data_IF_678498696347
#
_entry.id   IF_678498696347
#
_cell.length_a   1.000
_cell.length_b   1.000
_cell.length_c   1.000
_cell.angle_alpha   90.00
_cell.angle_beta   90.00
_cell.angle_gamma   90.00
#
_symmetry.space_group_name_H-M   'P 1'
#
loop_
_entity.id
_entity.type
_entity.pdbx_description
1 polymer ?
#
# COMPACT_ATOMS: atom_id res chain seq x y z
N UNK A 1 -2.55 -62.98 -4.14
CA UNK A 1 -1.37 -62.05 -4.72
C UNK A 1 -1.85 -60.70 -5.33
N UNK A 2 -2.39 -60.79 -6.23
CA UNK A 2 -2.87 -59.68 -6.95
C UNK A 2 -3.65 -58.55 -6.27
N UNK A 3 -4.02 -58.82 -5.41
CA UNK A 3 -4.97 -57.42 -4.47
C UNK A 3 -4.15 -56.99 -3.87
N UNK A 4 -2.74 -57.35 -3.03
CA UNK A 4 -1.89 -56.69 -2.47
C UNK A 4 -1.06 -55.61 -2.91
N UNK A 5 -1.21 -56.26 -4.81
CA UNK A 5 -0.19 -55.04 -5.40
C UNK A 5 -0.89 -53.72 -5.86
N UNK A 6 -2.29 -53.99 -5.73
CA UNK A 6 -3.38 -52.98 -6.28
C UNK A 6 -3.46 -52.31 -5.15
N UNK A 7 -3.56 -52.74 -3.80
CA UNK A 7 -3.84 -51.38 -2.57
C UNK A 7 -2.45 -50.82 -2.40
N UNK A 8 -0.98 -51.42 -2.49
CA UNK A 8 0.08 -50.94 -2.81
C UNK A 8 0.00 -49.19 -4.04
N UNK A 9 -0.31 -49.88 -5.00
CA UNK A 9 0.12 -48.74 -6.01
C UNK A 9 -0.81 -47.51 -5.70
N UNK A 10 -2.05 -48.10 -4.99
CA UNK A 10 -3.20 -46.75 -4.92
C UNK A 10 -2.86 -45.70 -3.56
N UNK A 11 -2.51 -46.72 -2.79
CA UNK A 11 -1.80 -45.80 -1.75
C UNK A 11 -0.27 -45.05 -1.62
N UNK A 12 0.37 -45.26 -3.10
CA UNK A 12 1.44 -44.51 -3.22
C UNK A 12 1.26 -43.60 -3.82
N UNK A 13 -0.46 -43.70 -5.22
CA UNK A 13 -0.93 -42.55 -5.61
C UNK A 13 -1.38 -41.47 -4.78
N UNK A 14 -1.62 -41.82 -4.03
CA UNK A 14 -2.51 -40.81 -3.01
C UNK A 14 -1.38 -40.09 -1.86
N UNK A 15 -0.25 -40.73 -1.66
CA UNK A 15 1.00 -39.97 -0.97
C UNK A 15 1.52 -39.36 -1.92
N UNK A 16 1.28 -39.42 -3.42
CA UNK A 16 2.23 -38.82 -4.18
C UNK A 16 1.48 -37.59 -4.55
N UNK A 17 0.13 -37.51 -4.68
CA UNK A 17 -1.16 -36.45 -5.19
C UNK A 17 -0.72 -35.56 -3.59
N UNK A 18 -1.06 -35.89 -2.64
CA UNK A 18 -1.04 -35.20 -1.09
C UNK A 18 0.30 -34.83 -1.49
N UNK A 19 1.36 -34.98 -1.78
CA UNK A 19 3.04 -34.47 -1.48
C UNK A 19 2.55 -33.45 -3.08
N UNK A 20 2.46 -33.80 -4.31
CA UNK A 20 1.94 -32.11 -4.69
C UNK A 20 1.50 -31.35 -4.46
N UNK A 21 0.07 -31.47 -3.75
CA UNK A 21 -0.81 -30.29 -3.48
C UNK A 21 -0.11 -29.54 -2.41
N UNK A 22 0.32 -30.20 -1.23
CA UNK A 22 0.72 -29.47 -0.13
C UNK A 22 2.30 -28.27 -1.09
N UNK A 23 3.15 -29.45 -1.78
CA UNK A 23 3.96 -28.73 -2.53
C UNK A 23 3.83 -27.21 -3.00
N UNK A 24 2.57 -27.42 -4.12
CA UNK A 24 1.83 -26.41 -4.86
C UNK A 24 1.26 -24.97 -3.89
N UNK A 25 0.33 -25.79 -2.93
CA UNK A 25 0.23 -24.74 -1.68
C UNK A 25 1.12 -23.81 -0.83
N UNK A 26 2.34 -24.51 -0.97
CA UNK A 26 3.58 -23.98 0.13
C UNK A 26 4.65 -22.79 -0.68
N UNK A 27 4.49 -23.53 -1.69
CA UNK A 27 5.25 -22.64 -3.10
C UNK A 27 4.43 -21.49 -3.27
N UNK A 28 2.87 -21.76 -3.64
CA UNK A 28 1.48 -20.34 -3.77
C UNK A 28 2.13 -19.38 -3.10
N UNK A 29 1.84 -20.04 -1.10
CA UNK A 29 2.18 -19.04 -0.02
C UNK A 29 3.67 -18.33 0.24
N UNK A 30 4.81 -18.69 -0.62
CA UNK A 30 5.93 -18.58 -0.42
C UNK A 30 6.11 -17.16 -1.46
N UNK A 31 5.14 -17.32 -2.65
CA UNK A 31 5.93 -16.49 -4.05
C UNK A 31 4.88 -15.39 -3.94
N UNK A 32 3.52 -15.87 -3.49
CA UNK A 32 2.34 -15.02 -3.34
C UNK A 32 1.91 -14.57 -2.02
N UNK A 33 2.18 -15.28 -1.21
CA UNK A 33 1.74 -15.34 0.27
C UNK A 33 2.13 -12.96 0.82
N UNK A 34 1.78 -12.83 1.64
CA UNK A 34 1.52 -11.57 2.05
C UNK A 34 2.86 -11.56 2.70
N UNK A 35 3.55 -10.69 2.53
CA UNK A 35 4.96 -10.20 3.45
C UNK A 35 4.33 -9.73 4.79
N UNK A 36 4.92 -10.71 5.67
CA UNK A 36 5.02 -10.04 7.36
C UNK A 36 5.30 -8.70 7.83
N UNK A 37 6.26 -8.02 6.76
CA UNK A 37 6.70 -6.81 6.31
C UNK A 37 6.12 -5.47 6.02
N UNK A 38 5.16 -4.45 7.05
CA UNK A 38 5.26 -3.33 6.60
C UNK A 38 6.28 -2.33 6.49
N UNK A 39 5.95 -1.17 5.95
CA UNK A 39 6.90 0.16 6.28
C UNK A 39 5.67 1.25 6.29
N UNK A 40 5.76 1.87 6.73
CA UNK A 40 5.43 3.37 7.33
C UNK A 40 6.24 4.42 6.88
N UNK A 41 5.60 5.51 6.14
CA UNK A 41 6.17 6.67 5.99
C UNK A 41 4.58 7.48 6.89
N UNK A 42 5.44 8.64 7.22
CA UNK A 42 4.67 9.33 8.18
C UNK A 42 4.45 10.97 8.16
N UNK A 43 3.63 11.34 7.72
CA UNK A 43 3.74 13.28 7.86
C UNK A 43 3.03 13.47 9.13
N UNK A 44 3.85 13.98 10.25
CA UNK A 44 3.15 15.05 11.00
C UNK A 44 2.52 16.47 11.14
N UNK A 45 0.69 16.81 10.76
CA UNK A 45 0.61 17.63 10.78
C UNK A 45 0.99 18.58 11.43
N UNK A 46 1.56 19.77 11.59
CA UNK A 46 2.26 21.14 12.27
C UNK A 46 1.41 21.33 13.68
N UNK A 47 2.18 21.28 14.62
CA UNK A 47 0.94 21.93 16.04
C UNK A 47 0.11 20.94 16.22
N UNK A 48 -0.28 20.03 16.02
CA UNK A 48 -1.40 19.07 16.19
C UNK A 48 -0.61 17.60 17.03
N UNK A 49 -1.27 16.57 17.50
CA UNK A 49 -0.77 15.32 17.62
C UNK A 49 -1.56 14.15 16.20
N UNK A 50 -1.44 14.87 15.21
CA UNK A 50 -2.08 13.81 13.94
C UNK A 50 -1.57 13.68 13.21
N UNK A 51 -1.45 12.45 12.78
CA UNK A 51 -0.08 11.74 11.76
C UNK A 51 -1.18 11.43 10.36
N UNK A 52 -0.54 11.53 9.36
CA UNK A 52 -1.24 11.06 7.96
C UNK A 52 0.19 10.21 7.43
N UNK A 53 -0.60 8.85 7.66
CA UNK A 53 0.64 7.87 7.58
C UNK A 53 0.03 6.97 6.01
N UNK A 54 1.07 6.78 5.17
CA UNK A 54 1.02 5.44 4.03
C UNK A 54 1.71 4.58 4.55
N UNK A 55 0.84 3.63 5.04
CA UNK A 55 1.56 1.90 5.09
C UNK A 55 2.12 1.74 3.67
N UNK A 56 2.81 0.89 3.37
CA UNK A 56 3.06 -0.09 2.33
C UNK A 56 3.47 -1.48 2.87
N UNK A 57 3.04 -2.61 2.33
CA UNK A 57 2.89 -3.84 2.62
C UNK A 57 3.20 -4.60 1.28
N UNK A 58 4.95 -5.46 1.10
CA UNK A 58 4.89 -6.15 -0.04
C UNK A 58 3.81 -7.42 -0.14
N UNK A 59 3.52 -7.12 -1.17
CA UNK A 59 2.70 -8.33 -2.02
C UNK A 59 3.20 -9.48 -2.55
N UNK A 60 4.78 -9.28 -3.14
CA UNK A 60 4.92 -10.51 -3.90
C UNK A 60 6.54 -10.45 -3.02
N UNK A 61 7.50 -11.83 -2.92
CA UNK A 61 8.57 -11.50 -2.71
C UNK A 61 9.62 -10.99 -3.43
N UNK A 62 9.55 -11.11 -4.75
CA UNK A 62 10.10 -10.35 -6.17
C UNK A 62 9.72 -9.51 -6.45
N UNK A 63 8.82 -9.05 -7.04
CA UNK A 63 8.42 -7.99 -7.19
C UNK A 63 8.18 -6.95 -6.29
N UNK A 64 8.51 -5.07 -7.01
CA UNK A 64 8.27 -4.38 -6.49
C UNK A 64 6.80 -4.07 -6.41
N UNK A 65 5.84 -4.71 -5.43
CA UNK A 65 4.63 -4.94 -5.98
C UNK A 65 4.17 -4.46 -4.62
N UNK A 66 3.35 -3.53 -3.86
CA UNK A 66 3.07 -3.51 -2.38
C UNK A 66 1.04 -2.62 -2.53
N UNK A 67 0.60 -3.65 -1.54
CA UNK A 67 -0.53 -3.27 -0.82
C UNK A 67 -0.53 -1.97 -0.36
N UNK A 68 -1.39 -0.91 -0.32
CA UNK A 68 -0.93 0.10 0.34
C UNK A 68 -2.28 0.90 1.40
N UNK A 69 -2.02 1.06 2.56
CA UNK A 69 -2.79 1.88 3.30
C UNK A 69 -2.86 3.11 3.72
N UNK A 70 -3.83 4.45 3.98
CA UNK A 70 -3.75 5.57 4.33
C UNK A 70 -4.15 5.25 5.75
N UNK A 71 -3.66 5.79 6.56
CA UNK A 71 -3.81 5.72 7.77
C UNK A 71 -4.05 6.99 8.31
N UNK A 72 -5.18 7.46 9.06
CA UNK A 72 -5.53 8.27 10.16
C UNK A 72 -5.25 8.38 11.51
N UNK A 73 -4.09 9.03 12.08
CA UNK A 73 -3.74 9.13 13.95
C UNK A 73 -4.12 10.21 14.38
N UNK A 74 -4.80 9.71 15.26
CA UNK A 74 -4.28 11.20 16.46
C UNK A 74 -4.25 10.41 17.92
N UNK A 75 -3.41 11.02 18.38
CA UNK A 75 -3.05 11.22 19.35
C UNK A 75 -2.62 9.88 19.64
N UNK A 76 -1.71 9.05 18.93
CA UNK A 76 -1.12 8.08 18.84
C UNK A 76 -2.19 6.97 18.11
N UNK A 77 -3.25 6.91 18.47
CA UNK A 77 -4.76 6.00 18.08
C UNK A 77 -4.99 6.22 16.57
N UNK A 78 -4.70 4.88 15.75
CA UNK A 78 -5.52 4.68 14.33
C UNK A 78 -6.52 5.01 14.64
N UNK A 79 -7.27 6.34 14.09
CA UNK A 79 -8.38 6.69 14.01
C UNK A 79 -9.27 6.10 12.75
N UNK A 80 -8.69 5.93 11.47
CA UNK A 80 -9.01 5.47 10.52
C UNK A 80 -7.98 4.76 9.94
N UNK A 81 -8.76 3.93 8.83
CA UNK A 81 -7.88 2.93 7.31
C UNK A 81 -8.35 3.05 6.60
N UNK A 82 -8.30 3.52 5.26
CA UNK A 82 -8.45 3.62 4.23
C UNK A 82 -7.60 2.48 3.36
N UNK A 83 -7.48 1.92 2.26
CA UNK A 83 -7.00 0.95 0.94
C UNK A 83 -6.57 2.03 0.02
N UNK A 84 -4.98 2.04 -0.25
CA UNK A 84 -5.02 2.67 -1.42
C UNK A 84 -5.00 1.76 -2.71
N UNK A 85 -5.06 2.37 -3.53
CA UNK A 85 -4.55 1.64 -5.00
C UNK A 85 -3.42 0.99 -4.97
N UNK A 86 -3.03 -0.47 -5.70
CA UNK A 86 -1.98 -1.56 -5.10
C UNK A 86 -0.93 -0.38 -6.15
N UNK A 87 0.26 -0.63 -5.47
CA UNK A 87 1.33 -0.48 -6.58
C UNK A 87 2.35 -1.00 -7.32
N UNK A 88 1.54 -1.11 -8.32
CA UNK A 88 2.34 -2.58 -9.37
C UNK A 88 3.90 -2.71 -9.73
N UNK A 89 4.78 -1.97 -8.83
CA UNK A 89 6.24 -2.19 -9.19
C UNK A 89 6.67 -0.62 -9.99
N UNK A 90 6.78 0.63 -8.87
CA UNK A 90 7.71 1.36 -9.65
C UNK A 90 6.56 2.89 -9.49
N UNK A 91 5.98 2.51 -8.78
CA UNK A 91 4.92 3.85 -8.48
C UNK A 91 4.10 3.86 -7.34
N UNK A 92 4.88 3.56 -6.07
CA UNK A 92 4.50 3.89 -4.70
C UNK A 92 4.02 5.56 -4.39
N UNK A 93 4.52 6.39 -4.71
CA UNK A 93 4.71 7.66 -4.54
C UNK A 93 3.16 8.43 -4.77
N UNK A 94 2.99 8.89 -3.14
CA UNK A 94 2.17 9.30 -3.10
C UNK A 94 2.09 11.06 -2.82
N UNK A 95 1.63 11.97 -3.42
CA UNK A 95 1.83 13.79 -3.10
C UNK A 95 0.57 14.11 -2.20
N UNK A 96 1.36 14.90 -1.01
CA UNK A 96 0.09 15.58 -0.54
C UNK A 96 0.36 17.07 -0.34
N UNK A 97 -0.95 17.33 -0.74
CA UNK A 97 -1.35 18.71 -0.63
C UNK A 97 -2.08 19.38 0.48
N UNK A 98 -1.59 20.47 0.67
CA UNK A 98 -3.04 21.11 1.79
C UNK A 98 -3.86 22.28 1.46
N UNK A 99 -5.45 21.77 1.50
CA UNK A 99 -6.60 22.88 1.14
C UNK A 99 -6.28 23.55 2.06
N UNK A 100 -6.71 23.75 3.57
CA UNK A 100 -6.13 24.19 4.39
C UNK A 100 -6.10 23.71 5.72
N UNK A 101 -5.54 23.81 7.07
CA UNK A 101 -5.12 23.43 7.96
C UNK A 101 -5.81 21.87 8.71
N UNK A 102 -7.27 21.66 8.25
CA UNK A 102 -7.93 20.51 8.64
C UNK A 102 -8.07 19.40 7.01
N UNK A 103 -7.81 19.94 5.98
CA UNK A 103 -7.98 19.57 4.37
C UNK A 103 -7.26 19.23 4.09
N UNK A 104 -6.52 17.85 3.48
CA UNK A 104 -5.76 17.76 2.36
C UNK A 104 -5.68 16.88 1.75
N UNK A 105 -5.04 16.70 0.41
CA UNK A 105 -5.59 16.28 -0.72
C UNK A 105 -4.28 15.06 -1.30
N UNK A 106 -4.28 14.29 -1.36
CA UNK A 106 -3.43 13.06 -1.25
C UNK A 106 -3.72 12.95 -3.25
N UNK A 107 -2.57 12.43 -3.70
CA UNK A 107 -2.68 11.97 -5.09
C UNK A 107 -1.62 10.88 -5.58
N UNK A 108 -1.62 9.84 -5.59
CA UNK A 108 -0.52 8.78 -6.26
C UNK A 108 -0.54 9.45 -7.81
N UNK A 109 0.30 8.08 -8.19
CA UNK A 109 1.03 8.01 -9.70
C UNK A 109 -0.54 7.72 -11.07
N UNK A 110 -0.96 7.15 -10.09
CA UNK A 110 -2.23 6.61 -10.90
C UNK A 110 -3.30 7.22 -10.76
N UNK A 111 -4.03 7.91 -11.88
CA UNK A 111 -5.78 8.41 -11.76
C UNK A 111 -6.74 8.52 -10.19
N UNK A 112 -6.79 7.03 -9.97
CA UNK A 112 -7.97 6.93 -9.65
C UNK A 112 -7.41 6.48 -7.78
N UNK A 113 -5.85 7.11 -7.65
CA UNK A 113 -5.26 6.82 -6.46
C UNK A 113 -5.45 8.12 -5.81
N UNK A 114 -6.40 8.70 -5.43
CA UNK A 114 -6.19 9.65 -4.52
C UNK A 114 -7.40 9.95 -3.96
N UNK A 115 -7.47 10.77 -2.41
CA UNK A 115 -8.16 10.64 -1.67
C UNK A 115 -8.25 12.15 -1.04
N UNK A 116 -9.03 12.47 -0.52
CA UNK A 116 -9.52 13.64 0.08
C UNK A 116 -9.45 13.85 1.75
N UNK A 117 -8.89 14.17 2.81
CA UNK A 117 -8.58 13.79 3.90
C UNK A 117 -9.21 15.30 4.77
N UNK A 118 -10.46 14.72 5.64
CA UNK A 118 -11.43 15.61 6.64
C UNK A 118 -10.96 15.62 8.41
N UNK A 119 -10.21 16.12 8.44
CA UNK A 119 -9.45 16.05 9.53
C UNK A 119 -10.25 16.02 10.50
N UNK A 120 -11.10 17.15 11.09
CA UNK A 120 -12.17 17.55 11.70
C UNK A 120 -13.36 16.28 11.64
N UNK A 121 -13.58 15.92 10.71
CA UNK A 121 -14.54 15.30 10.39
C UNK A 121 -14.85 13.97 10.39
N UNK A 122 -12.88 13.25 10.78
CA UNK A 122 -12.18 12.28 10.75
C UNK A 122 -12.58 11.61 9.70
N UNK A 123 -12.59 12.13 8.27
CA UNK A 123 -13.08 11.24 7.20
C UNK A 123 -11.93 10.90 6.37
N UNK A 124 -11.72 9.85 5.25
CA UNK A 124 -11.08 9.56 4.17
C UNK A 124 -12.03 9.54 2.70
N UNK A 125 -11.87 9.94 1.70
CA UNK A 125 -12.94 9.69 0.55
C UNK A 125 -12.50 9.59 -0.74
N UNK A 126 -12.22 8.38 -1.29
CA UNK A 126 -11.46 8.06 -2.40
C UNK A 126 -11.93 8.71 -3.63
N UNK A 127 -11.41 9.35 -4.38
CA UNK A 127 -11.88 10.46 -5.81
C UNK A 127 -11.62 10.38 -6.77
N UNK A 128 -11.85 9.43 -7.51
CA UNK A 128 -11.63 9.19 -8.95
C UNK A 128 -11.49 10.09 -9.55
N UNK A 129 -12.65 10.88 -9.69
CA UNK A 129 -13.09 11.76 -11.31
C UNK A 129 -12.53 13.14 -10.62
N UNK A 130 -12.04 13.52 -9.69
CA UNK A 130 -11.96 15.13 -8.89
C UNK A 130 -10.10 15.37 -9.16
N UNK A 131 -10.19 16.18 -9.72
CA UNK A 131 -8.78 17.18 -9.97
C UNK A 131 -8.42 17.43 -8.74
N UNK A 132 -7.25 17.57 -8.71
CA UNK A 132 -6.27 18.25 -7.35
C UNK A 132 -6.91 20.09 -7.18
N UNK A 133 -8.13 20.31 -6.12
CA UNK A 133 -8.28 21.30 -5.86
C UNK A 133 -7.18 22.90 -6.50
N UNK A 134 -7.25 23.05 -7.11
CA UNK A 134 -6.84 25.19 -7.61
C UNK A 134 -5.92 25.55 -6.27
N UNK A 135 -7.04 25.52 -4.93
CA UNK A 135 -6.37 26.04 -3.82
C UNK A 135 -4.94 25.56 -2.91
N UNK A 136 -5.33 23.96 -3.59
CA UNK A 136 -4.34 22.87 -2.66
C UNK A 136 -2.93 23.35 -2.84
N UNK A 137 -1.97 23.30 -2.06
CA UNK A 137 -0.65 23.97 -2.04
C UNK A 137 0.26 22.52 -1.77
N UNK A 138 1.17 22.09 -2.56
CA UNK A 138 1.76 21.08 -2.17
C UNK A 138 2.89 21.33 -1.20
N UNK A 139 3.16 20.22 -0.16
CA UNK A 139 3.92 20.29 1.14
C UNK A 139 4.73 19.23 0.98
N UNK A 140 4.68 18.40 0.05
CA UNK A 140 5.36 17.16 -0.07
C UNK A 140 4.68 15.80 -0.16
N UNK A 141 5.93 14.88 -0.20
CA UNK A 141 5.24 13.12 -0.90
C UNK A 141 5.86 12.18 -0.23
N UNK A 142 4.72 11.37 0.35
CA UNK A 142 4.90 9.78 1.04
C UNK A 142 5.99 9.25 -0.31
N UNK A 143 7.32 8.59 -0.62
CA UNK A 143 8.23 7.96 -0.86
C UNK A 143 9.62 7.63 -0.45
N UNK A 144 10.51 6.79 -1.58
CA UNK A 144 11.61 6.57 -1.27
C UNK A 144 12.61 7.92 -1.67
N UNK A 145 13.23 8.02 -0.15
CA UNK A 145 14.30 8.54 -0.40
C UNK A 145 15.27 8.40 -1.41
N UNK A 146 16.74 8.92 -1.53
CA UNK A 146 17.59 8.46 -2.09
C UNK A 146 18.73 7.61 -1.01
N UNK A 147 18.59 7.35 -0.35
CA UNK A 147 18.82 6.77 0.79
C UNK A 147 18.03 5.12 0.78
N UNK A 148 17.17 5.33 0.11
CA UNK A 148 15.78 3.75 -0.29
C UNK A 148 15.37 3.68 1.25
N UNK A 149 14.96 4.45 1.53
CA UNK A 149 14.37 4.84 3.28
C UNK A 149 12.62 5.37 2.31
N UNK A 150 11.66 4.01 2.81
CA UNK A 150 10.37 4.82 2.67
C UNK A 150 9.79 5.95 3.43
N UNK A 151 9.66 7.34 3.42
CA UNK A 151 9.25 8.46 4.28
C UNK A 151 8.54 9.39 3.84
N UNK A 152 7.99 10.09 4.41
CA UNK A 152 7.44 11.44 3.97
C UNK A 152 8.65 12.26 3.42
N UNK A 153 8.90 13.34 2.30
CA UNK A 153 9.65 14.33 1.73
C UNK A 153 9.17 15.36 1.43
N UNK A 154 9.75 16.25 2.46
CA UNK A 154 8.76 17.83 2.30
C UNK A 154 9.09 18.46 0.84
N UNK A 155 8.96 19.74 1.02
CA UNK A 155 8.91 20.39 -0.19
C UNK A 155 10.39 21.33 -0.11
N UNK A 156 11.08 20.98 0.58
CA UNK A 156 12.41 21.34 1.02
C UNK A 156 13.48 20.31 0.65
N UNK A 157 13.53 19.40 0.25
CA UNK A 157 14.14 18.13 -0.68
C UNK A 157 13.38 17.85 -1.72
N UNK A 158 12.22 18.16 -2.12
CA UNK A 158 11.53 17.62 -3.39
C UNK A 158 10.33 18.42 -3.93
N UNK A 159 10.78 18.99 -5.13
CA UNK A 159 9.21 19.05 -5.99
C UNK A 159 8.36 18.59 -6.07
N UNK A 160 7.74 19.12 -6.47
CA UNK A 160 6.19 18.31 -6.65
C UNK A 160 6.46 17.93 -8.33
N UNK A 161 6.14 16.08 -8.35
CA UNK A 161 5.80 15.54 -9.54
C UNK A 161 4.80 15.11 -10.02
N UNK A 162 4.21 15.35 -11.50
CA UNK A 162 2.68 15.41 -12.22
C UNK A 162 2.53 14.14 -12.30
N UNK A 163 1.61 13.35 -11.85
CA UNK A 163 0.89 12.09 -12.15
C UNK A 163 1.70 11.95 -13.88
N UNK A 164 2.12 10.32 -14.29
CA UNK A 164 2.77 9.94 -15.46
C UNK A 164 1.64 9.47 -15.93
N UNK A 165 0.66 9.33 -15.46
CA UNK A 165 -0.81 8.52 -16.45
C UNK A 165 -1.80 9.39 -16.16
N UNK A 166 -1.93 10.01 -17.42
CA UNK A 166 -3.60 10.70 -17.83
C UNK A 166 -3.68 9.44 -18.18
N UNK A 167 -5.15 8.56 -18.07
CA UNK A 167 -5.71 8.04 -19.30
C UNK A 167 -6.70 9.19 -19.72
#
# INVERSE_FOLDING_TARGET
MRFVKTTILFLGLFILIGAIQVGCETSYRLIFGKASYSTKAIFQIPQTNVEIILERRAIHLFLAEYERTLILRVDGKEVLRQEGATDSGGYSRMNVYEISPTEYFLSGDISYDKHELDIMRLKINSVVLIEKPTSAKFIGAFDIDEKRIWRFITTDERVEQKSKFKK
#
